data_IF_740794944538
#
_entry.id   IF_740794944538
#
_cell.length_a   1.000
_cell.length_b   1.000
_cell.length_c   1.000
_cell.angle_alpha   90.00
_cell.angle_beta   90.00
_cell.angle_gamma   90.00
#
_symmetry.space_group_name_H-M   'P 1'
#
loop_
_entity.id
_entity.type
_entity.pdbx_description
1 polymer ?
#
# COMPACT_ATOMS: atom_id res chain seq x y z
N UNK A 1 -1.96 -11.61 21.18
CA UNK A 1 -2.27 -12.72 20.66
C UNK A 1 -1.11 -13.12 20.66
N UNK A 2 -1.02 -14.60 20.60
CA UNK A 2 -0.01 -15.48 19.84
C UNK A 2 0.25 -15.99 18.48
N UNK A 3 1.77 -16.50 18.04
CA UNK A 3 1.59 -16.87 17.03
C UNK A 3 0.89 -17.71 16.34
N UNK A 4 0.24 -18.93 17.32
CA UNK A 4 -0.60 -19.38 16.19
C UNK A 4 -1.87 -18.84 15.73
N UNK A 5 -2.37 -18.07 16.73
CA UNK A 5 -3.65 -17.38 17.06
C UNK A 5 -3.77 -16.60 15.66
N UNK A 6 -2.60 -15.91 15.83
CA UNK A 6 -2.17 -14.61 14.24
C UNK A 6 -2.23 -16.20 13.06
N UNK A 7 -1.46 -16.87 12.85
CA UNK A 7 -1.74 -17.56 11.98
C UNK A 7 -2.77 -18.65 11.45
N UNK A 8 -3.58 -18.89 12.28
CA UNK A 8 -4.99 -19.01 11.98
C UNK A 8 -6.11 -17.93 11.24
N UNK A 9 -5.96 -16.75 12.01
CA UNK A 9 -6.81 -16.00 11.35
C UNK A 9 -6.46 -15.18 10.04
N UNK A 10 -5.08 -15.79 9.76
CA UNK A 10 -4.37 -15.19 8.59
C UNK A 10 -5.31 -15.88 7.96
N UNK A 11 -4.89 -17.36 7.83
CA UNK A 11 -5.37 -18.48 6.59
C UNK A 11 -6.73 -18.10 6.76
N UNK A 12 -7.38 -18.70 7.63
CA UNK A 12 -8.66 -18.28 7.15
C UNK A 12 -9.35 -17.05 6.73
N UNK A 13 -8.86 -15.96 7.04
CA UNK A 13 -9.46 -14.39 6.13
C UNK A 13 -8.59 -14.18 4.84
N UNK A 14 -7.30 -15.64 4.19
CA UNK A 14 -6.72 -14.75 3.05
C UNK A 14 -6.19 -16.75 2.58
N UNK A 15 -6.93 -17.25 1.27
CA UNK A 15 -6.54 -18.12 0.83
C UNK A 15 -5.84 -18.04 -0.36
N UNK A 16 -5.35 -17.13 -0.95
CA UNK A 16 -4.04 -16.97 -1.92
C UNK A 16 -3.32 -15.76 -1.74
N UNK A 17 -1.80 -16.52 -1.63
CA UNK A 17 -0.63 -15.85 -1.13
C UNK A 17 0.19 -14.86 -2.15
N UNK A 18 0.34 -14.02 -2.22
CA UNK A 18 0.91 -13.21 -2.92
C UNK A 18 2.82 -13.40 -3.10
N UNK A 19 3.15 -13.99 -4.09
CA UNK A 19 4.93 -14.38 -4.00
C UNK A 19 5.76 -13.57 -4.33
N UNK A 20 6.81 -13.39 -2.94
CA UNK A 20 7.67 -12.16 -2.82
C UNK A 20 8.72 -11.84 -3.67
N UNK A 21 8.74 -12.75 -5.22
CA UNK A 21 9.96 -12.34 -6.01
C UNK A 21 9.22 -11.39 -7.05
N UNK A 22 7.80 -10.71 -6.66
CA UNK A 22 6.89 -10.35 -7.68
C UNK A 22 6.96 -8.72 -7.76
N UNK A 23 7.74 -8.17 -7.04
CA UNK A 23 7.20 -6.87 -6.29
C UNK A 23 8.39 -6.20 -6.07
N UNK A 24 8.91 -4.93 -7.17
CA UNK A 24 9.92 -4.46 -6.83
C UNK A 24 9.84 -2.99 -5.54
N UNK A 25 8.24 -2.48 -5.33
CA UNK A 25 8.77 -1.91 -4.61
C UNK A 25 7.34 -1.08 -3.21
N UNK A 26 7.03 -1.58 -2.16
CA UNK A 26 6.54 -1.17 -1.22
C UNK A 26 7.80 -1.76 0.67
N UNK A 27 9.26 -1.16 0.11
CA UNK A 27 9.81 -1.48 1.68
C UNK A 27 10.60 -0.83 2.40
N UNK A 28 10.59 -0.94 3.42
CA UNK A 28 11.84 -0.36 3.89
C UNK A 28 13.21 -0.43 3.59
N UNK A 29 14.42 0.12 3.92
CA UNK A 29 15.58 -0.30 3.76
C UNK A 29 16.30 -1.51 4.06
N UNK A 30 15.48 -2.11 5.20
CA UNK A 30 16.08 -3.36 5.75
C UNK A 30 15.52 -4.82 4.86
N UNK A 31 14.10 -4.67 4.63
CA UNK A 31 13.91 -5.24 3.59
C UNK A 31 14.18 -5.47 1.82
N UNK A 32 14.45 -4.26 1.50
CA UNK A 32 15.36 -4.48 0.15
C UNK A 32 16.90 -5.21 0.17
N UNK A 33 17.22 -5.26 1.58
CA UNK A 33 18.38 -5.72 1.70
C UNK A 33 18.34 -7.57 1.56
N UNK A 34 17.09 -7.57 2.65
CA UNK A 34 16.98 -9.45 2.95
C UNK A 34 16.66 -9.93 1.25
N UNK A 35 15.61 -9.13 0.56
CA UNK A 35 15.39 -9.64 -0.60
C UNK A 35 16.54 -9.71 -1.71
N UNK A 36 17.70 -8.59 -1.92
CA UNK A 36 18.82 -9.24 -2.30
C UNK A 36 19.79 -10.15 -1.73
N UNK A 37 19.95 -10.57 -0.70
CA UNK A 37 19.96 -12.08 -0.24
C UNK A 37 19.70 -13.17 -0.42
N UNK A 38 18.13 -12.78 -0.45
CA UNK A 38 17.90 -13.81 -1.25
C UNK A 38 17.53 -14.23 -2.71
N UNK A 39 18.16 -13.18 -3.10
CA UNK A 39 18.31 -13.00 -5.02
C UNK A 39 19.76 -13.57 -5.36
N UNK A 40 20.67 -13.27 -4.56
CA UNK A 40 21.89 -13.97 -4.09
C UNK A 40 21.87 -15.36 -4.38
N UNK A 41 21.16 -15.93 -3.32
CA UNK A 41 21.39 -17.32 -2.86
C UNK A 41 21.30 -18.14 -4.28
N UNK A 42 19.94 -17.46 -5.44
CA UNK A 42 19.90 -18.36 -6.59
C UNK A 42 20.80 -17.88 -7.73
N UNK A 43 21.38 -16.96 -7.36
CA UNK A 43 22.37 -16.10 -8.30
C UNK A 43 23.58 -16.86 -8.51
N UNK A 44 24.14 -17.03 -10.03
CA UNK A 44 25.83 -17.34 -10.17
C UNK A 44 26.56 -16.46 -9.82
N UNK A 45 27.80 -16.87 -9.30
CA UNK A 45 28.75 -16.34 -8.57
C UNK A 45 29.46 -14.68 -9.39
N UNK A 46 29.48 -14.90 -10.56
CA UNK A 46 29.91 -13.96 -11.81
C UNK A 46 28.70 -13.12 -12.18
N UNK A 47 27.36 -13.50 -11.56
CA UNK A 47 26.55 -11.95 -12.00
C UNK A 47 26.49 -11.24 -10.21
N UNK A 48 27.15 -12.01 -9.21
CA UNK A 48 26.37 -11.38 -7.84
C UNK A 48 26.90 -9.98 -7.90
N UNK A 49 27.95 -9.67 -8.19
CA UNK A 49 28.87 -8.46 -7.36
C UNK A 49 28.09 -7.21 -8.19
N UNK A 50 27.37 -7.08 -9.47
CA UNK A 50 26.72 -6.29 -10.38
C UNK A 50 24.98 -6.04 -9.44
N UNK A 51 24.36 -7.05 -9.26
CA UNK A 51 23.46 -7.36 -8.53
C UNK A 51 23.88 -6.68 -6.97
N UNK A 52 24.88 -6.65 -6.24
CA UNK A 52 25.10 -6.35 -5.58
C UNK A 52 25.07 -4.62 -5.29
N UNK A 53 26.27 -4.33 -6.29
CA UNK A 53 26.58 -3.16 -6.86
C UNK A 53 25.29 -2.07 -7.60
N UNK A 54 24.71 -2.97 -8.16
CA UNK A 54 23.59 -1.53 -8.08
C UNK A 54 22.00 -1.44 -7.26
N UNK A 55 21.93 -2.98 -6.30
CA UNK A 55 20.93 -2.92 -5.27
C UNK A 55 21.06 -1.95 -4.03
N UNK A 56 22.40 -2.02 -4.01
CA UNK A 56 23.29 -0.95 -3.38
C UNK A 56 23.05 0.47 -3.30
N UNK A 57 23.15 1.26 -4.54
CA UNK A 57 23.06 1.83 -4.81
C UNK A 57 21.85 2.55 -4.62
N UNK A 58 20.86 2.12 -5.17
CA UNK A 58 19.62 2.14 -5.30
C UNK A 58 18.75 2.06 -3.80
N UNK A 59 18.74 1.29 -2.98
CA UNK A 59 19.09 1.67 -1.46
C UNK A 59 19.37 2.72 -1.48
N UNK A 60 20.61 3.48 -1.15
CA UNK A 60 20.77 4.50 -1.29
C UNK A 60 20.68 5.93 -1.42
N UNK A 61 20.03 5.34 -2.93
CA UNK A 61 19.49 6.93 -3.48
C UNK A 61 18.35 7.12 -3.24
N UNK A 62 17.13 6.08 -2.77
CA UNK A 62 16.09 5.83 -2.34
C UNK A 62 15.74 5.93 -0.87
N UNK A 63 16.34 5.62 -0.21
CA UNK A 63 16.28 5.50 1.34
C UNK A 63 16.85 6.81 1.92
N UNK A 64 18.72 7.35 1.52
CA UNK A 64 19.83 8.32 2.19
C UNK A 64 19.82 9.32 1.48
N UNK A 65 19.40 9.69 0.09
CA UNK A 65 19.64 11.00 -0.90
C UNK A 65 19.61 11.69 -0.34
N UNK A 66 18.10 12.21 1.01
CA UNK A 66 18.34 13.45 1.28
C UNK A 66 18.39 13.51 3.08
N UNK A 67 18.85 12.72 3.78
CA UNK A 67 19.25 12.86 5.14
C UNK A 67 20.19 13.41 5.46
N UNK A 68 20.54 14.30 5.72
CA UNK A 68 21.16 15.31 6.65
C UNK A 68 21.88 14.07 8.24
N UNK A 69 20.97 13.49 8.10
CA UNK A 69 21.20 12.31 9.13
C UNK A 69 21.61 10.84 8.54
N UNK A 70 22.89 10.62 9.43
CA UNK A 70 23.65 9.24 8.34
C UNK A 70 23.03 7.95 9.14
N UNK A 71 22.15 7.31 8.64
CA UNK A 71 21.46 5.63 8.68
C UNK A 71 22.98 5.46 7.90
N UNK A 72 23.45 4.53 8.97
CA UNK A 72 25.05 3.26 8.06
C UNK A 72 24.18 2.01 7.52
N UNK A 73 24.89 1.47 7.23
CA UNK A 73 24.43 0.26 6.26
C UNK A 73 24.64 -0.41 7.80
N UNK A 74 25.58 -0.29 8.74
CA UNK A 74 25.28 -1.17 9.74
C UNK A 74 24.17 -1.12 10.53
N UNK A 75 23.49 0.09 10.83
CA UNK A 75 21.93 0.48 11.22
C UNK A 75 20.85 -0.37 10.50
N UNK A 76 20.67 -0.22 8.66
CA UNK A 76 20.36 -1.21 8.24
C UNK A 76 20.13 -2.72 8.67
N UNK A 77 21.50 -2.82 8.62
CA UNK A 77 21.83 -4.40 9.01
C UNK A 77 21.20 -5.15 10.53
N UNK A 78 21.48 -4.12 11.56
CA UNK A 78 20.83 -4.65 12.69
C UNK A 78 19.43 -4.53 12.59
N UNK A 79 18.84 -3.26 12.33
CA UNK A 79 17.73 -3.54 12.28
C UNK A 79 16.66 -4.86 11.17
N UNK A 80 17.70 -5.63 10.35
CA UNK A 80 16.98 -6.54 9.74
C UNK A 80 17.50 -7.53 10.56
N UNK A 81 18.32 -7.95 10.95
CA UNK A 81 18.56 -8.76 12.08
C UNK A 81 17.66 -9.17 13.05
N UNK A 82 16.99 -7.99 13.81
CA UNK A 82 16.17 -7.68 14.65
C UNK A 82 14.84 -7.85 14.44
N UNK A 83 14.62 -8.11 13.03
CA UNK A 83 13.00 -8.26 12.34
C UNK A 83 12.83 -9.74 12.40
N UNK A 84 11.18 -10.27 12.63
CA UNK A 84 11.20 -11.63 12.81
C UNK A 84 10.99 -11.89 10.93
N UNK A 85 11.54 -12.42 10.07
CA UNK A 85 11.17 -12.44 9.02
C UNK A 85 10.24 -13.56 8.53
N UNK A 86 10.02 -14.51 9.57
CA UNK A 86 8.53 -15.43 9.40
C UNK A 86 7.27 -15.19 10.00
N UNK A 87 7.18 -13.54 10.79
CA UNK A 87 5.98 -12.81 10.59
C UNK A 87 6.24 -12.25 9.55
N UNK A 88 7.37 -11.44 9.14
CA UNK A 88 6.93 -10.71 7.64
C UNK A 88 6.72 -11.34 6.76
N UNK A 89 7.53 -12.46 6.41
CA UNK A 89 7.13 -13.39 5.68
C UNK A 89 5.91 -13.56 5.01
N UNK A 90 5.12 -14.18 6.46
CA UNK A 90 3.45 -14.54 6.48
C UNK A 90 2.65 -13.03 6.47
N UNK A 91 3.26 -11.56 7.21
CA UNK A 91 2.96 -10.34 6.49
C UNK A 91 3.25 -9.97 5.29
N UNK A 92 3.32 -10.40 4.20
CA UNK A 92 3.82 -10.70 2.95
C UNK A 92 2.28 -11.21 2.19
N UNK A 93 1.64 -11.76 2.43
CA UNK A 93 0.27 -12.48 2.13
C UNK A 93 -0.66 -11.38 2.43
N UNK A 94 -0.14 -9.98 2.96
CA UNK A 94 -0.88 -8.92 3.48
C UNK A 94 -0.51 -8.20 2.60
N UNK A 95 0.50 -7.65 2.28
CA UNK A 95 1.42 -6.53 1.57
C UNK A 95 0.84 -6.22 -0.20
N UNK A 96 -0.36 -5.63 0.02
CA UNK A 96 -0.69 -4.88 -0.76
C UNK A 96 -1.60 -3.59 -0.21
N UNK A 97 -1.03 -3.15 0.93
CA UNK A 97 -1.28 -2.26 2.26
C UNK A 97 -1.66 -1.12 1.69
N UNK A 98 -2.58 -0.75 0.45
CA UNK A 98 -2.71 0.14 -0.11
C UNK A 98 -3.43 0.35 -1.58
N UNK A 99 -3.83 0.97 -2.12
CA UNK A 99 -4.85 0.48 -3.44
C UNK A 99 -3.39 1.53 -4.23
N UNK A 100 -3.01 0.06 -4.97
CA UNK A 100 -2.02 0.62 -6.05
C UNK A 100 -2.32 0.92 -7.30
N UNK A 101 -1.61 1.47 -7.91
CA UNK A 101 -1.71 1.97 -9.36
C UNK A 101 -0.55 1.96 -10.06
N UNK A 102 -1.12 1.60 -11.51
CA UNK A 102 0.21 1.22 -12.53
C UNK A 102 0.20 2.12 -13.20
N UNK A 103 1.24 2.93 -12.91
CA UNK A 103 0.98 4.90 -14.07
C UNK A 103 1.81 4.74 -15.21
N UNK A 104 1.12 4.92 -16.05
CA UNK A 104 2.20 5.83 -16.66
C UNK A 104 2.58 7.23 -16.96
N UNK A 105 3.55 7.96 -16.56
CA UNK A 105 4.08 9.34 -16.51
C UNK A 105 4.22 9.36 -17.81
N UNK A 106 3.64 10.45 -18.48
CA UNK A 106 3.56 11.01 -19.86
C UNK A 106 5.14 11.61 -19.87
N UNK A 107 5.42 12.31 -18.68
CA UNK A 107 6.70 13.19 -18.78
C UNK A 107 7.74 12.76 -19.00
N UNK A 108 8.26 11.73 -17.92
CA UNK A 108 9.34 10.73 -17.70
C UNK A 108 9.48 9.32 -18.79
N UNK A 109 8.25 9.40 -19.39
CA UNK A 109 8.07 8.42 -20.38
C UNK A 109 8.25 6.74 -19.80
N UNK A 110 7.89 6.65 -18.66
CA UNK A 110 7.89 5.57 -17.71
C UNK A 110 6.79 4.81 -16.64
N UNK A 111 6.78 3.11 -16.99
CA UNK A 111 5.71 2.75 -16.29
C UNK A 111 6.05 2.79 -14.82
N UNK A 112 5.13 2.60 -13.20
CA UNK A 112 5.20 2.87 -12.03
C UNK A 112 3.84 2.65 -11.52
N UNK A 113 4.42 1.82 -10.36
CA UNK A 113 3.52 1.66 -9.15
C UNK A 113 3.25 2.40 -8.41
N UNK A 114 2.38 3.11 -7.61
CA UNK A 114 2.05 4.32 -7.35
C UNK A 114 0.93 4.21 -6.29
N UNK A 115 0.63 4.90 -4.64
CA UNK A 115 -0.18 4.82 -3.85
C UNK A 115 -0.98 5.62 -4.54
N UNK A 116 -2.42 5.12 -4.30
CA UNK A 116 -3.53 6.01 -5.08
C UNK A 116 -4.50 6.72 -4.40
N UNK A 117 -4.02 6.84 -3.20
CA UNK A 117 -4.64 8.11 -1.92
C UNK A 117 -3.56 9.34 -2.21
N UNK A 118 -2.34 9.19 -2.78
CA UNK A 118 -1.39 10.05 -3.32
C UNK A 118 -1.64 10.69 -3.83
N UNK A 119 -1.75 9.92 -5.01
CA UNK A 119 -2.23 9.97 -6.84
C UNK A 119 -3.49 10.39 -6.61
N UNK A 120 -4.54 10.27 -5.92
CA UNK A 120 -5.67 10.89 -6.21
C UNK A 120 -6.08 12.49 -5.62
N UNK A 121 -5.09 12.55 -4.95
CA UNK A 121 -4.73 14.22 -4.02
C UNK A 121 -4.22 14.77 -4.51
N UNK A 122 -3.26 14.47 -5.30
CA UNK A 122 -2.20 15.31 -5.70
C UNK A 122 -2.35 15.19 -7.24
N UNK A 123 -2.28 14.56 -7.83
CA UNK A 123 -2.22 13.93 -9.05
C UNK A 123 -3.62 14.72 -10.19
N UNK A 124 -2.56 14.72 -11.55
CA UNK A 124 -3.73 14.91 -12.49
C UNK A 124 -3.49 13.63 -12.90
N UNK A 125 -4.65 12.62 -13.14
CA UNK A 125 -4.50 11.60 -13.31
C UNK A 125 -6.11 10.84 -14.60
N UNK A 126 -5.59 10.11 -15.11
CA UNK A 126 -6.86 9.33 -15.97
C UNK A 126 -6.14 8.08 -15.95
N UNK A 127 -7.72 7.34 -15.45
CA UNK A 127 -7.67 5.94 -15.19
C UNK A 127 -8.11 5.72 -16.52
N UNK A 128 -7.96 4.15 -16.73
CA UNK A 128 -8.08 3.50 -17.99
C UNK A 128 -8.55 2.12 -17.58
N UNK A 129 -9.22 0.91 -18.56
CA UNK A 129 -9.08 -0.52 -18.26
C UNK A 129 -7.27 -0.62 -18.87
N UNK A 130 -7.23 -1.86 -18.41
CA UNK A 130 -6.03 -2.76 -18.36
C UNK A 130 -5.58 -2.83 -20.13
N UNK A 131 -6.85 -3.06 -21.32
CA UNK A 131 -6.28 -3.29 -22.41
C UNK A 131 -5.81 -2.11 -23.03
N UNK A 132 -6.90 -0.48 -22.12
CA UNK A 132 -6.60 0.57 -23.10
C UNK A 132 -5.21 1.20 -22.22
N UNK A 133 -5.05 1.00 -20.97
CA UNK A 133 -3.38 1.18 -20.37
C UNK A 133 -2.21 0.36 -21.34
N UNK A 134 -2.44 -0.97 -21.57
CA UNK A 134 -1.56 -1.38 -22.00
C UNK A 134 -1.36 -1.09 -23.49
N UNK A 135 -2.35 -0.48 -23.99
CA UNK A 135 -1.81 0.25 -25.45
C UNK A 135 -1.11 1.67 -24.97
N UNK A 136 -1.43 2.04 -24.52
CA UNK A 136 -0.84 3.85 -23.92
C UNK A 136 0.72 3.64 -24.00
N UNK A 137 1.08 2.76 -23.39
CA UNK A 137 2.37 2.61 -22.43
C UNK A 137 3.70 2.09 -23.89
N UNK A 138 4.79 3.03 -24.13
CA UNK A 138 5.77 2.59 -24.88
C UNK A 138 6.11 0.64 -24.51
N UNK A 139 6.75 0.48 -26.25
CA UNK A 139 6.76 -0.80 -26.05
C UNK A 139 8.16 -1.32 -25.24
N UNK A 140 8.94 -0.60 -24.96
CA UNK A 140 10.33 -0.23 -23.65
C UNK A 140 9.36 -0.84 -22.15
N UNK A 141 8.24 -0.85 -22.10
CA UNK A 141 7.52 -0.60 -20.70
C UNK A 141 6.83 -1.83 -20.71
N UNK A 142 6.43 -2.82 -21.99
CA UNK A 142 5.64 -3.90 -21.83
C UNK A 142 6.56 -4.63 -21.08
N UNK A 143 7.23 -4.85 -20.73
CA UNK A 143 7.64 -5.94 -19.86
C UNK A 143 7.53 -5.80 -18.15
N UNK A 144 7.65 -4.11 -17.92
CA UNK A 144 7.17 -3.98 -16.77
C UNK A 144 5.92 -3.80 -16.32
N UNK A 145 4.92 -3.80 -17.54
CA UNK A 145 3.33 -3.96 -17.36
C UNK A 145 3.32 -5.46 -17.32
N UNK A 146 4.01 -6.07 -17.62
CA UNK A 146 3.31 -7.91 -17.74
C UNK A 146 3.94 -8.32 -16.22
N UNK A 147 4.84 -7.54 -15.66
CA UNK A 147 5.04 -8.20 -14.36
C UNK A 147 4.34 -7.56 -13.35
N UNK A 148 3.67 -6.23 -13.10
CA UNK A 148 2.99 -5.58 -12.52
C UNK A 148 1.70 -5.48 -12.39
N UNK A 149 0.63 -5.77 -13.54
CA UNK A 149 -0.48 -5.83 -13.93
C UNK A 149 -1.22 -6.61 -12.75
N UNK A 150 -1.15 -7.76 -12.66
CA UNK A 150 -1.28 -8.71 -11.47
C UNK A 150 -1.89 -8.14 -10.29
N UNK A 151 -0.92 -6.97 -9.55
CA UNK A 151 -0.73 -6.90 -8.23
C UNK A 151 -1.36 -5.44 -8.24
N UNK A 152 -1.32 -4.54 -8.94
CA UNK A 152 -2.43 -3.30 -9.33
C UNK A 152 -4.03 -3.45 -9.07
N UNK A 153 -4.46 -2.55 -8.26
CA UNK A 153 -5.59 -2.22 -8.80
C UNK A 153 -6.27 -1.42 -9.39
N UNK A 154 -5.52 -0.40 -10.17
CA UNK A 154 -5.65 0.54 -11.46
C UNK A 154 -4.89 0.76 -12.39
N UNK A 155 -4.96 1.37 -13.16
CA UNK A 155 -4.17 2.19 -14.09
C UNK A 155 -4.52 2.96 -14.55
N UNK A 156 -3.29 4.28 -14.42
CA UNK A 156 -3.42 5.81 -15.27
C UNK A 156 -2.57 6.05 -16.03
N UNK A 157 -3.08 7.44 -16.85
CA UNK A 157 -1.57 7.88 -16.88
C UNK A 157 -1.58 9.30 -15.87
N UNK A 158 -0.49 9.75 -15.87
CA UNK A 158 -0.17 10.99 -14.93
C UNK A 158 0.49 12.17 -16.02
N UNK A 159 -0.50 13.32 -15.95
CA UNK A 159 -0.08 14.52 -16.38
C UNK A 159 0.33 15.46 -15.37
N UNK A 160 1.43 15.06 -14.45
CA UNK A 160 1.68 16.16 -13.43
C UNK A 160 0.82 16.25 -11.93
N UNK A 161 1.75 16.82 -11.16
CA UNK A 161 0.55 17.44 -9.76
C UNK A 161 -0.06 18.68 -10.44
N UNK A 162 -1.11 18.44 -10.18
CA UNK A 162 -2.76 19.63 -9.43
C UNK A 162 -1.97 20.54 -8.63
N UNK A 163 -2.51 21.91 -9.39
CA UNK A 163 -1.80 23.09 -7.98
C UNK A 163 -2.66 22.92 -6.31
N UNK A 164 -1.44 22.52 -5.65
CA UNK A 164 -2.76 22.60 -4.20
C UNK A 164 -2.55 24.08 -3.61
N UNK A 165 -3.55 24.41 -3.01
CA UNK A 165 -4.24 25.72 -2.32
C UNK A 165 -2.67 25.98 -1.39
N UNK A 166 -2.46 26.98 -0.93
CA UNK A 166 -1.75 28.05 -0.10
C UNK A 166 -1.52 27.11 1.32
N UNK A 167 -2.50 26.49 1.73
CA UNK A 167 -2.39 25.72 2.60
C UNK A 167 -2.34 24.12 2.50
N UNK A 168 -1.76 23.98 1.17
CA UNK A 168 -1.47 22.34 1.04
C UNK A 168 -2.08 21.33 1.01
N UNK A 169 -3.48 21.53 0.83
CA UNK A 169 -4.57 21.06 0.62
C UNK A 169 -4.62 20.84 -1.01
N UNK A 170 -4.52 19.63 -1.21
CA UNK A 170 -4.86 18.62 -2.49
C UNK A 170 -6.61 18.22 -2.54
N UNK A 171 -6.64 17.09 -3.38
CA UNK A 171 -8.10 16.58 -3.30
C UNK A 171 -8.30 16.06 -1.89
N UNK A 172 -9.50 16.17 -0.94
CA UNK A 172 -9.65 14.81 -0.06
C UNK A 172 -10.03 13.65 -0.36
N UNK A 173 -9.36 12.48 -0.37
CA UNK A 173 -9.59 11.08 -0.81
C UNK A 173 -10.39 9.93 0.53
N UNK A 174 -10.97 9.39 0.56
CA UNK A 174 -11.57 8.45 1.51
C UNK A 174 -12.09 7.49 1.02
N UNK A 175 -11.84 6.08 2.08
CA UNK A 175 -12.75 5.16 1.85
C UNK A 175 -14.47 5.11 1.67
N UNK A 176 -15.20 4.44 1.19
CA UNK A 176 -16.39 4.55 1.07
C UNK A 176 -17.18 3.23 0.39
N UNK A 177 -18.61 3.56 0.75
CA UNK A 177 -19.81 2.09 0.43
C UNK A 177 -19.86 1.60 1.60
N UNK A 178 -21.15 1.11 1.47
CA UNK A 178 -21.84 -0.46 2.03
C UNK A 178 -20.63 -1.21 2.67
N UNK A 179 -19.39 -1.68 2.52
CA UNK A 179 -18.89 -2.30 2.88
C UNK A 179 -18.09 -1.43 4.35
N UNK A 180 -17.36 -0.29 3.77
CA UNK A 180 -16.95 0.60 4.82
C UNK A 180 -18.27 0.41 5.99
N UNK A 181 -19.68 0.91 5.86
CA UNK A 181 -20.24 0.95 6.65
C UNK A 181 -20.82 -0.18 7.87
N UNK A 182 -20.44 -1.48 7.29
CA UNK A 182 -20.36 -2.59 7.93
C UNK A 182 -19.45 -2.78 8.86
N UNK A 183 -17.91 -2.14 8.59
CA UNK A 183 -16.85 -2.09 9.59
C UNK A 183 -17.78 -1.17 11.15
N UNK A 184 -17.93 -0.34 10.40
CA UNK A 184 -18.44 0.31 11.56
C UNK A 184 -19.11 0.11 12.70
N UNK A 185 -20.36 -0.96 11.76
CA UNK A 185 -21.54 -1.16 13.03
C UNK A 185 -21.40 -1.96 13.55
N UNK A 186 -20.02 -3.32 13.38
CA UNK A 186 -19.62 -4.47 13.61
C UNK A 186 -18.81 -3.94 15.00
N UNK A 187 -19.49 -3.45 16.08
CA UNK A 187 -19.08 -2.76 17.26
C UNK A 187 -18.89 -4.60 18.11
N UNK A 188 -18.22 -4.96 18.51
CA UNK A 188 -17.55 -6.99 19.23
C UNK A 188 -16.96 -6.05 20.41
N UNK A 189 -18.00 -7.18 21.83
CA UNK A 189 -17.42 -6.45 22.94
C UNK A 189 -15.76 -6.89 23.23
N UNK A 190 -15.32 -7.74 22.60
CA UNK A 190 -14.00 -7.85 22.35
C UNK A 190 -13.39 -6.87 21.99
N UNK A 191 -13.76 -5.44 21.57
CA UNK A 191 -12.64 -4.41 21.25
C UNK A 191 -12.53 -4.29 19.77
N UNK A 192 -11.68 -3.27 18.92
CA UNK A 192 -11.72 -3.35 17.76
C UNK A 192 -10.43 -4.48 17.68
N UNK A 193 -10.90 -5.46 15.97
CA UNK A 193 -9.65 -6.42 15.83
C UNK A 193 -9.67 -5.95 14.38
N UNK A 194 -8.29 -6.57 13.41
CA UNK A 194 -8.36 -6.23 12.25
C UNK A 194 -9.56 -7.56 11.49
N UNK A 195 -9.92 -6.88 10.37
CA UNK A 195 -11.05 -7.46 9.51
C UNK A 195 -10.65 -7.22 7.70
N UNK A 196 -11.05 -7.76 7.06
CA UNK A 196 -11.13 -7.68 5.27
C UNK A 196 -12.48 -6.73 5.01
N UNK A 197 -11.93 -5.93 4.26
CA UNK A 197 -12.37 -5.16 3.56
C UNK A 197 -12.96 -5.75 2.18
N UNK A 198 -13.92 -6.28 2.16
CA UNK A 198 -13.94 -6.93 0.87
C UNK A 198 -14.00 -6.24 -0.57
N UNK A 199 -14.74 -5.51 -0.56
CA UNK A 199 -15.53 -4.12 -1.52
C UNK A 199 -15.02 -3.08 -1.28
N UNK A 200 -13.96 -2.43 -1.61
CA UNK A 200 -13.52 -1.02 -1.30
C UNK A 200 -14.00 -0.08 -2.01
N UNK A 201 -14.47 1.19 -2.03
CA UNK A 201 -14.87 2.21 -2.69
C UNK A 201 -13.94 3.63 -2.28
N UNK A 202 -12.99 4.09 -3.44
CA UNK A 202 -12.73 5.49 -3.02
C UNK A 202 -13.47 6.54 -3.63
N UNK A 203 -13.77 7.55 -2.92
CA UNK A 203 -14.37 8.45 -2.99
C UNK A 203 -13.37 10.09 -3.32
N UNK A 204 -13.22 10.69 -3.91
CA UNK A 204 -12.66 11.86 -4.36
C UNK A 204 -13.52 13.33 -4.01
N UNK A 205 -13.19 14.37 -3.08
CA UNK A 205 -13.89 15.80 -3.04
C UNK A 205 -12.98 16.63 -3.73
N UNK A 206 -13.14 17.27 -4.56
CA UNK A 206 -12.30 18.17 -4.92
C UNK A 206 -11.96 19.31 -3.95
N UNK A 207 -11.28 20.16 -3.90
CA UNK A 207 -11.21 21.14 -3.54
C UNK A 207 -11.60 22.43 -4.27
N UNK A 208 -12.40 23.56 -3.96
CA UNK A 208 -12.39 24.91 -5.31
C UNK A 208 -11.26 24.95 -6.05
N UNK A 209 -11.62 25.20 -7.39
CA UNK A 209 -10.82 25.17 -8.44
C UNK A 209 -10.08 24.04 -8.97
N UNK A 210 -10.08 22.79 -8.14
CA UNK A 210 -9.46 21.53 -8.49
C UNK A 210 -10.42 20.69 -9.72
N UNK A 211 -9.44 20.27 -10.23
CA UNK A 211 -10.66 19.71 -11.23
C UNK A 211 -11.03 18.19 -10.52
N UNK A 212 -12.50 17.74 -11.42
CA UNK A 212 -12.76 16.18 -11.03
C UNK A 212 -12.05 14.97 -11.82
N UNK A 213 -11.82 14.09 -10.76
CA UNK A 213 -11.27 12.63 -11.73
C UNK A 213 -12.21 12.03 -12.22
N UNK A 214 -12.50 12.45 -13.19
CA UNK A 214 -13.96 11.42 -14.34
C UNK A 214 -14.11 10.45 -14.65
N UNK A 215 -12.70 9.94 -13.87
CA UNK A 215 -12.40 7.93 -14.68
C UNK A 215 -12.31 7.50 -13.21
N UNK A 216 -12.68 8.20 -11.99
CA UNK A 216 -12.38 7.01 -10.72
C UNK A 216 -13.48 6.07 -10.69
N UNK A 217 -14.19 6.23 -11.42
CA UNK A 217 -15.21 4.91 -11.63
C UNK A 217 -14.72 3.62 -12.06
N UNK A 218 -13.79 3.51 -12.87
CA UNK A 218 -12.98 2.32 -13.43
C UNK A 218 -11.62 1.86 -12.00
N UNK A 219 -11.38 2.93 -11.64
CA UNK A 219 -10.28 2.23 -10.56
C UNK A 219 -11.35 1.86 -9.67
N UNK A 220 -12.78 1.90 -9.23
CA UNK A 220 -13.94 1.39 -8.07
C UNK A 220 -14.27 0.29 -8.81
N UNK A 221 -14.48 0.16 -10.25
CA UNK A 221 -14.92 -1.16 -10.48
C UNK A 221 -13.90 -1.98 -10.39
N UNK A 222 -12.43 -1.48 -10.36
CA UNK A 222 -11.52 -2.66 -10.72
C UNK A 222 -11.13 -3.08 -9.03
N UNK A 223 -11.38 -2.58 -8.06
CA UNK A 223 -11.36 -2.83 -6.80
C UNK A 223 -13.04 -3.64 -6.46
N UNK A 224 -13.81 -3.06 -6.70
CA UNK A 224 -15.05 -4.02 -6.36
C UNK A 224 -15.10 -5.58 -7.08
N UNK A 225 -14.88 -5.55 -8.31
CA UNK A 225 -14.05 -7.04 -9.09
C UNK A 225 -13.17 -7.51 -8.27
N UNK A 226 -12.63 -7.17 -7.28
CA UNK A 226 -11.27 -7.48 -6.60
C UNK A 226 -11.25 -9.13 -6.28
N UNK A 227 -12.61 -9.51 -6.04
CA UNK A 227 -12.50 -10.64 -5.56
C UNK A 227 -12.63 -11.93 -6.80
N UNK A 228 -13.23 -11.49 -7.67
CA UNK A 228 -13.38 -12.26 -9.05
C UNK A 228 -12.04 -12.23 -10.10
N UNK A 229 -10.91 -11.43 -9.62
CA UNK A 229 -9.61 -11.31 -10.01
C UNK A 229 -9.26 -12.48 -9.20
N UNK A 230 -9.04 -12.05 -8.04
CA UNK A 230 -8.31 -12.88 -6.58
C UNK A 230 -8.43 -14.08 -6.23
N UNK A 231 -10.08 -14.05 -5.94
CA UNK A 231 -10.63 -15.43 -5.25
C UNK A 231 -11.62 -14.56 -4.54
N UNK A 232 -12.61 -15.67 -4.11
CA UNK A 232 -13.71 -15.03 -2.95
C UNK A 232 -13.33 -14.59 -1.12
N UNK A 233 -11.97 -15.05 -0.98
CA UNK A 233 -11.12 -14.44 -0.15
C UNK A 233 -10.33 -13.14 -0.02
N UNK A 234 -10.64 -12.78 -1.33
CA UNK A 234 -9.78 -11.40 -1.43
C UNK A 234 -10.41 -10.20 -0.45
N UNK A 235 -9.80 -9.40 -0.31
CA UNK A 235 -9.95 -8.21 0.33
C UNK A 235 -8.56 -7.71 0.90
N UNK A 236 -9.08 -6.29 1.37
CA UNK A 236 -8.12 -5.33 2.43
C UNK A 236 -7.94 -5.73 3.69
N UNK A 237 -7.13 -6.14 3.84
CA UNK A 237 -6.96 -6.37 5.64
C UNK A 237 -7.09 -4.46 6.54
N UNK A 238 -7.66 -4.46 7.42
CA UNK A 238 -7.80 -2.97 7.69
C UNK A 238 -7.89 -3.29 9.29
N UNK A 239 -7.66 -2.16 10.17
CA UNK A 239 -7.87 -1.88 11.44
C UNK A 239 -8.81 -0.93 11.64
N UNK A 240 -9.98 -0.70 11.95
CA UNK A 240 -10.78 0.28 11.78
C UNK A 240 -10.72 1.04 13.08
N UNK A 241 -10.44 2.49 13.21
CA UNK A 241 -10.84 3.22 14.07
C UNK A 241 -11.59 4.47 13.73
N UNK A 242 -12.33 4.67 15.11
CA UNK A 242 -13.50 5.55 15.16
C UNK A 242 -13.00 6.97 15.18
N UNK A 243 -12.12 7.21 14.16
CA UNK A 243 -11.55 8.27 14.63
C UNK A 243 -10.52 9.07 13.64
N UNK A 244 -10.32 10.70 13.92
CA UNK A 244 -10.07 11.20 11.92
C UNK A 244 -8.50 10.31 12.16
N UNK A 245 -7.49 10.34 11.07
CA UNK A 245 -6.47 10.01 11.12
C UNK A 245 -5.40 10.82 11.72
N UNK A 246 -5.84 12.09 11.95
CA UNK A 246 -4.91 13.27 13.06
C UNK A 246 -5.04 13.16 14.54
N UNK A 247 -6.28 12.10 14.67
CA UNK A 247 -6.70 12.20 16.24
C UNK A 247 -6.13 10.62 16.60
N UNK A 248 -5.93 9.59 15.74
CA UNK A 248 -5.52 8.77 15.57
C UNK A 248 -4.06 8.35 15.27
N UNK A 249 -3.17 9.42 14.71
CA UNK A 249 -1.85 9.60 15.39
C UNK A 249 -1.48 10.29 16.27
N UNK A 250 -2.05 10.83 17.15
CA UNK A 250 -2.09 11.33 18.30
C UNK A 250 -2.00 10.54 19.10
N UNK A 251 -3.17 9.85 19.61
CA UNK A 251 -3.51 8.66 20.63
C UNK A 251 -2.65 7.73 20.82
N UNK A 252 -2.30 6.93 19.37
CA UNK A 252 -1.30 6.01 19.40
C UNK A 252 0.16 6.65 19.39
N UNK A 253 0.71 7.48 19.09
CA UNK A 253 2.08 8.40 18.87
C UNK A 253 2.59 7.69 17.75
N UNK A 254 2.03 8.07 16.53
CA UNK A 254 2.07 7.15 15.67
C UNK A 254 3.37 8.05 14.51
N UNK A 255 3.91 7.44 14.26
CA UNK A 255 5.45 8.41 13.47
C UNK A 255 4.89 8.50 12.09
N UNK A 256 5.59 9.46 11.40
CA UNK A 256 5.12 9.54 9.90
C UNK A 256 4.75 8.64 8.73
N UNK A 257 5.80 7.28 8.85
CA UNK A 257 5.59 6.50 8.51
C UNK A 257 4.35 5.40 8.15
N UNK A 258 3.70 5.83 9.34
CA UNK A 258 2.27 4.84 9.28
C UNK A 258 1.45 5.45 8.95
N UNK A 259 0.71 4.99 8.16
CA UNK A 259 -0.92 5.47 6.94
C UNK A 259 -2.01 5.11 7.45
N UNK A 260 -2.99 6.02 8.01
CA UNK A 260 -4.15 6.12 8.42
C UNK A 260 -4.99 6.84 7.00
N UNK A 261 -5.76 5.76 6.30
CA UNK A 261 -6.86 6.44 5.33
C UNK A 261 -8.06 6.88 5.75
N UNK A 262 -8.23 8.02 5.46
CA UNK A 262 -9.87 8.54 6.01
C UNK A 262 -11.05 7.50 5.38
N UNK A 263 -11.73 7.31 6.30
CA UNK A 263 -12.97 6.08 6.10
C UNK A 263 -14.24 7.54 6.06
N UNK A 264 -15.27 7.21 5.38
CA UNK A 264 -16.80 7.81 5.10
C UNK A 264 -18.08 6.59 5.07
N UNK A 265 -18.63 6.76 5.97
CA UNK A 265 -20.04 5.73 5.51
C UNK A 265 -21.09 5.88 6.43
N UNK A 266 -22.22 6.16 5.88
CA UNK A 266 -23.62 6.43 6.70
C UNK A 266 -23.64 8.13 7.70
N UNK A 267 -22.48 8.91 7.26
CA UNK A 267 -22.14 9.85 8.09
C UNK A 267 -21.51 9.58 9.35
N UNK A 268 -21.31 8.28 9.43
CA UNK A 268 -19.62 8.11 10.32
C UNK A 268 -18.57 8.56 9.67
N UNK A 269 -17.19 8.50 10.15
CA UNK A 269 -16.20 8.92 9.61
C UNK A 269 -14.94 8.49 11.09
N UNK A 270 -14.01 8.04 10.53
CA UNK A 270 -12.68 7.23 11.16
C UNK A 270 -12.16 7.02 9.89
N UNK A 271 -10.84 6.25 10.47
CA UNK A 271 -10.02 6.00 9.64
C UNK A 271 -9.53 4.33 9.36
N UNK A 272 -9.23 3.92 8.51
CA UNK A 272 -8.48 2.47 8.32
C UNK A 272 -7.10 2.38 8.34
N UNK A 273 -6.55 1.46 9.14
CA UNK A 273 -4.69 1.72 8.62
C UNK A 273 -5.08 -0.13 7.86
N UNK A 274 -4.21 0.10 6.90
CA UNK A 274 -4.06 -1.35 6.16
C UNK A 274 -3.09 -2.46 6.14
N UNK A 275 -2.91 -3.61 6.11
CA UNK A 275 -2.09 -4.55 6.13
C UNK A 275 -1.25 -4.54 7.38
N UNK A 276 0.10 -4.51 7.40
CA UNK A 276 1.43 -4.12 8.00
C UNK A 276 0.92 -3.18 9.01
N UNK A 277 0.19 -2.16 8.87
CA UNK A 277 -0.03 -0.93 10.10
C UNK A 277 -2.18 -1.31 10.88
N UNK A 278 -2.23 -2.16 10.27
CA UNK A 278 -3.95 -2.85 10.70
C UNK A 278 -3.11 -3.97 12.11
N UNK A 279 -2.07 -4.29 11.88
CA UNK A 279 -2.05 -5.26 12.28
C UNK A 279 -0.81 -5.05 13.45
N UNK A 280 -0.24 -4.18 13.10
CA UNK A 280 0.76 -2.78 14.29
C UNK A 280 -0.12 -2.13 14.99
N UNK A 281 -1.46 -1.45 14.98
CA UNK A 281 -1.91 -0.86 16.01
C UNK A 281 -3.20 -2.37 16.65
N UNK A 282 -2.90 -3.43 15.73
CA UNK A 282 -4.27 -4.23 16.47
C UNK A 282 -3.04 -4.96 17.90
N UNK A 283 -1.53 -5.00 17.70
CA UNK A 283 -0.69 -5.28 18.93
C UNK A 283 -0.46 -4.41 19.56
N UNK A 284 -0.49 -3.04 19.50
CA UNK A 284 -0.47 -1.99 20.51
C UNK A 284 -1.43 -2.05 21.26
N UNK A 285 -2.29 -1.96 20.82
CA UNK A 285 -4.47 -2.22 21.53
C UNK A 285 -3.84 -3.52 22.52
N UNK A 286 -3.35 -4.73 22.25
CA UNK A 286 -3.53 -5.79 22.68
C UNK A 286 -2.59 -5.71 24.30
N UNK A 287 -1.68 -4.49 23.80
CA UNK A 287 -0.67 -4.76 24.63
C UNK A 287 -1.14 -3.70 26.19
N UNK A 288 -1.85 -2.41 25.86
CA UNK A 288 -1.96 -1.99 26.67
C UNK A 288 -3.38 -2.26 27.59
N UNK A 289 -3.97 -3.67 27.30
CA UNK A 289 -4.86 -4.48 27.73
C UNK A 289 -4.21 -5.63 29.07
N UNK A 290 -2.75 -5.39 28.46
CA UNK A 290 -2.59 -6.32 29.44
C UNK A 290 -1.80 -5.65 30.80
#
# INVERSE_FOLDING_TARGET
MTRETLDAVLDDAYSSPREPDSFDWRYSAPEALEHLDDRLRDTPPDRQDKIVSRAGERIERQFLADADARVSDDDIKRTKSEMDWRVLRKLQWYRGDSVQVLVYDQTAETVRSYDAFYLLRYGRVTFHDESAFEQLIPDSERATFDRLKRYVDGFCTYGGTIQTTDEGWGRSVAFTGGSVGALFEMRTDDGPQPRVLKEPELSVTPSDGQPRVRTLGRLNERLQNRRERLGKEAGLLCYVLPMRPSVARASYNLGKFFFLYPAVAQGQRGCLALGTDALYLHSLEMEDRS
#
